data_IF_255985756762
#
_entry.id   IF_255985756762
#
_cell.length_a   1.000
_cell.length_b   1.000
_cell.length_c   1.000
_cell.angle_alpha   90.00
_cell.angle_beta   90.00
_cell.angle_gamma   90.00
#
_symmetry.space_group_name_H-M   'P 1'
#
loop_
_entity.id
_entity.type
_entity.pdbx_description
1 polymer ?
#
# COMPACT_ATOMS: atom_id res chain seq x y z
N UNK A 1 7.24 26.28 -3.66
CA UNK A 1 7.96 26.76 -2.49
C UNK A 1 9.24 26.14 -2.66
N UNK A 2 9.83 24.93 -2.58
CA UNK A 2 11.45 24.64 -3.26
C UNK A 2 11.70 25.28 -4.12
N UNK A 3 10.64 25.36 -5.36
CA UNK A 3 11.27 25.70 -6.35
C UNK A 3 11.15 27.09 -6.80
N UNK A 4 10.63 27.87 -5.93
CA UNK A 4 10.24 29.66 -5.62
C UNK A 4 11.26 30.09 -4.77
N UNK A 5 11.86 28.96 -4.21
CA UNK A 5 13.14 29.79 -3.25
C UNK A 5 12.32 30.19 -1.45
N UNK A 6 10.74 29.98 -1.43
CA UNK A 6 9.88 30.41 -0.42
C UNK A 6 10.47 29.47 1.10
N UNK A 7 11.05 28.21 0.86
CA UNK A 7 11.30 27.22 1.70
C UNK A 7 12.34 26.48 1.13
N UNK A 8 13.52 26.24 1.80
CA UNK A 8 14.79 25.52 1.51
C UNK A 8 14.64 23.79 1.53
N UNK A 9 15.48 22.95 1.02
CA UNK A 9 15.09 21.95 1.20
C UNK A 9 16.22 20.95 2.40
N UNK A 10 17.08 21.80 2.83
CA UNK A 10 17.06 21.29 4.64
C UNK A 10 16.16 21.86 5.68
N UNK A 11 15.44 23.30 5.00
CA UNK A 11 14.55 23.63 6.40
C UNK A 11 13.26 23.15 6.33
N UNK A 12 13.05 22.66 5.30
CA UNK A 12 11.76 21.31 4.55
C UNK A 12 11.97 20.32 5.55
N UNK A 13 13.26 19.90 4.90
CA UNK A 13 13.52 18.66 5.98
C UNK A 13 13.45 18.42 7.78
N UNK A 14 14.28 19.38 8.39
CA UNK A 14 14.27 19.93 9.44
C UNK A 14 12.55 19.77 10.29
N UNK A 15 11.81 20.36 9.45
CA UNK A 15 10.48 20.25 9.79
C UNK A 15 9.37 19.54 10.07
N UNK A 16 10.27 17.87 9.13
CA UNK A 16 9.74 16.71 9.07
C UNK A 16 10.43 15.72 10.32
N UNK A 17 11.54 15.89 10.40
CA UNK A 17 12.53 15.26 11.43
C UNK A 17 12.35 15.88 12.90
N UNK A 18 12.05 17.00 13.00
CA UNK A 18 11.09 17.62 14.48
C UNK A 18 9.87 17.00 14.77
N UNK A 19 8.95 17.00 13.90
CA UNK A 19 7.57 15.58 13.58
C UNK A 19 7.53 14.88 13.96
N UNK A 20 8.47 13.62 13.37
CA UNK A 20 9.05 12.58 13.33
C UNK A 20 9.37 12.53 15.02
N UNK A 21 10.65 13.44 15.53
CA UNK A 21 10.88 12.88 16.82
C UNK A 21 9.94 13.36 18.25
N UNK A 22 8.48 14.45 17.83
CA UNK A 22 7.35 14.68 18.49
C UNK A 22 6.75 13.80 18.66
N UNK A 23 6.55 13.17 17.79
CA UNK A 23 5.03 12.16 17.11
C UNK A 23 5.18 10.86 16.75
N UNK A 24 6.78 10.06 16.22
CA UNK A 24 6.58 9.17 16.23
C UNK A 24 7.25 8.48 17.76
N UNK A 25 7.12 8.54 18.35
CA UNK A 25 7.41 8.00 20.14
C UNK A 25 6.10 7.24 20.00
N UNK A 26 5.12 7.89 19.87
CA UNK A 26 3.17 7.66 20.31
C UNK A 26 3.53 6.13 18.88
N UNK A 27 3.27 6.76 17.58
CA UNK A 27 3.12 6.36 16.54
C UNK A 27 4.47 5.02 16.33
N UNK A 28 4.80 4.86 16.13
CA UNK A 28 6.36 3.96 16.08
C UNK A 28 6.13 3.54 14.44
N UNK A 29 5.92 4.85 13.46
CA UNK A 29 5.92 4.86 12.19
C UNK A 29 6.74 4.28 11.59
N UNK A 30 8.22 4.73 12.31
CA UNK A 30 9.87 4.31 11.56
C UNK A 30 10.23 3.21 12.34
N UNK A 31 10.46 2.40 11.45
CA UNK A 31 11.59 1.50 12.07
C UNK A 31 13.08 2.37 12.41
N UNK A 32 13.84 3.17 11.33
CA UNK A 32 15.07 3.62 11.58
C UNK A 32 14.38 5.55 10.89
N UNK A 33 14.93 6.10 11.38
CA UNK A 33 15.15 7.44 10.58
C UNK A 33 16.58 7.99 10.41
N UNK A 34 16.87 8.41 9.25
CA UNK A 34 17.85 8.08 8.41
C UNK A 34 18.26 9.74 8.40
N UNK A 35 18.20 10.60 9.64
CA UNK A 35 18.50 11.98 9.56
C UNK A 35 19.91 12.49 9.18
N UNK A 36 20.83 11.62 9.60
CA UNK A 36 22.20 12.47 9.53
C UNK A 36 22.36 12.05 7.21
N UNK A 37 22.06 10.63 6.86
CA UNK A 37 21.87 10.97 5.17
C UNK A 37 21.04 11.89 4.80
N UNK A 38 20.34 11.82 5.40
CA UNK A 38 18.82 12.92 4.56
C UNK A 38 19.08 14.24 4.72
N UNK A 39 20.31 14.82 5.64
CA UNK A 39 20.36 15.92 5.99
C UNK A 39 21.54 16.47 4.51
N UNK A 40 22.91 15.68 4.71
CA UNK A 40 23.52 15.56 3.74
C UNK A 40 22.59 15.33 1.92
N UNK A 41 21.57 14.68 1.72
CA UNK A 41 20.71 15.05 0.61
C UNK A 41 20.24 15.99 0.46
N UNK A 42 19.60 16.84 1.84
CA UNK A 42 18.79 17.93 1.37
C UNK A 42 19.97 18.84 1.13
N UNK A 43 20.84 18.90 1.53
CA UNK A 43 22.00 19.93 1.18
C UNK A 43 22.68 19.49 -0.13
N UNK A 44 23.14 18.29 -0.78
CA UNK A 44 22.98 18.67 -2.52
C UNK A 44 21.60 19.06 -3.17
N UNK A 45 20.46 18.42 -2.83
CA UNK A 45 18.72 19.44 -3.18
C UNK A 45 18.81 20.67 -3.52
N UNK A 46 19.75 21.13 -2.75
CA UNK A 46 19.49 22.53 -2.40
C UNK A 46 20.58 23.41 -3.10
N UNK A 47 21.65 22.84 -3.04
CA UNK A 47 22.85 23.25 -4.20
C UNK A 47 22.05 22.74 -6.31
N UNK A 48 21.45 21.69 -5.75
CA UNK A 48 21.17 21.67 -7.00
C UNK A 48 19.56 22.71 -7.93
N UNK A 49 19.00 23.11 -6.86
CA UNK A 49 17.92 23.96 -6.68
C UNK A 49 18.64 25.37 -7.17
N UNK A 50 19.55 26.03 -5.87
CA UNK A 50 20.38 27.02 -6.28
C UNK A 50 21.05 26.94 -8.10
N UNK A 51 21.25 26.01 -8.48
CA UNK A 51 21.82 25.86 -9.83
C UNK A 51 20.81 26.30 -10.91
N UNK A 52 19.59 26.24 -10.44
CA UNK A 52 18.31 25.98 -11.17
C UNK A 52 17.71 24.86 -12.19
N UNK A 53 18.24 23.93 -11.58
CA UNK A 53 18.12 22.38 -11.71
C UNK A 53 16.69 22.36 -11.49
N UNK A 54 15.39 21.85 -11.88
CA UNK A 54 14.25 21.24 -11.37
C UNK A 54 13.95 20.01 -11.87
N UNK A 55 13.80 19.46 -11.09
CA UNK A 55 13.39 18.06 -10.84
C UNK A 55 12.09 17.56 -10.40
N UNK A 56 11.49 16.46 -10.33
CA UNK A 56 9.84 16.46 -10.20
C UNK A 56 9.80 16.25 -8.58
N UNK A 57 10.93 15.59 -7.82
CA UNK A 57 10.82 15.67 -6.28
C UNK A 57 11.99 16.00 -5.55
N UNK A 58 12.68 17.30 -6.26
CA UNK A 58 13.99 17.82 -5.63
C UNK A 58 14.03 18.28 -4.13
N UNK A 59 14.79 17.73 -3.60
CA UNK A 59 14.88 18.12 -1.84
C UNK A 59 12.97 17.61 -0.80
N UNK A 60 12.47 16.79 -1.82
CA UNK A 60 11.40 16.25 -1.13
C UNK A 60 11.57 15.22 -0.41
N UNK A 61 11.28 15.01 0.83
CA UNK A 61 11.23 14.00 2.05
C UNK A 61 10.19 12.75 1.32
N UNK A 62 10.81 11.75 1.50
CA UNK A 62 10.18 10.37 1.19
C UNK A 62 10.51 9.56 2.29
N UNK A 63 9.26 8.67 2.81
CA UNK A 63 9.45 7.62 3.33
C UNK A 63 9.75 6.10 2.38
N UNK A 64 10.21 5.19 2.76
CA UNK A 64 10.52 3.82 2.43
C UNK A 64 9.50 2.70 2.95
N UNK A 65 9.33 2.01 3.20
CA UNK A 65 8.92 0.35 3.73
C UNK A 65 9.73 -0.39 3.56
N UNK A 66 9.80 -0.99 5.13
CA UNK A 66 10.60 -1.50 5.30
C UNK A 66 11.44 -2.62 5.09
N UNK A 67 10.47 -3.45 3.69
CA UNK A 67 10.96 -4.42 2.80
C UNK A 67 11.63 -3.83 1.53
N UNK A 68 11.92 -3.27 1.65
CA UNK A 68 12.95 -2.10 0.16
C UNK A 68 13.82 -1.99 0.73
N UNK A 69 15.05 -2.32 -0.07
CA UNK A 69 16.44 -1.79 0.07
C UNK A 69 16.92 -0.46 -0.16
N UNK A 70 17.60 0.12 0.89
CA UNK A 70 17.97 1.50 0.78
C UNK A 70 19.82 1.13 0.93
N UNK A 71 20.86 1.53 0.36
CA UNK A 71 21.87 1.62 0.59
C UNK A 71 22.36 2.13 1.72
N UNK A 72 23.37 1.02 2.79
CA UNK A 72 24.13 1.62 3.92
C UNK A 72 23.01 1.16 5.13
N UNK A 73 21.66 0.25 4.73
CA UNK A 73 20.70 0.15 6.49
C UNK A 73 20.17 -1.15 5.56
N UNK A 74 20.24 -1.74 6.46
CA UNK A 74 19.41 -3.23 7.21
C UNK A 74 17.93 -3.19 6.13
N UNK A 75 17.36 -3.82 5.86
CA UNK A 75 16.31 -4.43 5.30
C UNK A 75 15.82 -5.20 6.39
N UNK A 76 14.95 -4.80 7.34
CA UNK A 76 14.40 -6.10 8.31
C UNK A 76 13.58 -6.71 8.20
N UNK A 77 12.67 -6.42 7.51
CA UNK A 77 11.17 -7.46 7.04
C UNK A 77 10.54 -7.30 8.27
N UNK A 78 10.38 -6.39 9.09
CA UNK A 78 10.01 -6.67 10.48
C UNK A 78 10.34 -7.45 11.46
N UNK A 79 11.67 -8.30 11.68
CA UNK A 79 12.63 -9.23 12.37
C UNK A 79 13.66 -8.93 12.33
N UNK A 80 13.96 -9.43 13.44
CA UNK A 80 15.74 -10.03 14.55
C UNK A 80 16.71 -10.63 13.35
N UNK A 81 15.66 -11.64 12.40
CA UNK A 81 16.22 -12.48 11.72
C UNK A 81 17.31 -12.24 10.46
N UNK A 82 16.93 -10.90 10.27
CA UNK A 82 17.74 -10.04 8.78
C UNK A 82 19.25 -10.05 8.34
N UNK A 83 19.94 -9.97 7.26
CA UNK A 83 21.12 -9.86 7.22
C UNK A 83 22.07 -8.75 7.43
N UNK A 84 22.84 -8.23 7.04
CA UNK A 84 23.96 -7.00 7.31
C UNK A 84 22.87 -5.57 6.16
N UNK A 85 23.41 -4.30 6.66
CA UNK A 85 22.83 -3.34 5.29
C UNK A 85 22.94 -3.78 4.18
N UNK A 86 22.77 -3.41 3.07
CA UNK A 86 22.71 -3.35 1.73
C UNK A 86 23.36 -2.32 1.20
N UNK A 87 24.21 -2.96 0.16
CA UNK A 87 25.31 -2.35 -0.19
C UNK A 87 24.50 -1.60 -1.03
N UNK A 88 23.50 -1.26 -2.00
CA UNK A 88 23.01 -0.92 -2.99
C UNK A 88 21.28 -0.61 -2.92
N UNK A 89 20.85 0.79 -3.47
CA UNK A 89 19.47 0.68 -3.63
C UNK A 89 18.88 -0.04 -4.13
N UNK A 90 17.40 -0.48 -3.66
CA UNK A 90 16.41 -1.39 -4.39
C UNK A 90 16.58 -0.19 -6.14
N UNK A 91 15.86 -0.74 -7.40
CA UNK A 91 15.67 0.28 -8.21
C UNK A 91 14.99 0.96 -8.28
N UNK A 92 13.21 0.72 -7.43
CA UNK A 92 12.54 2.09 -7.15
C UNK A 92 13.10 2.88 -6.16
N UNK A 93 13.87 3.35 -5.26
CA UNK A 93 14.69 4.00 -4.06
C UNK A 93 15.70 4.79 -5.37
N UNK A 94 16.75 3.91 -6.33
CA UNK A 94 17.41 4.66 -7.37
C UNK A 94 16.43 5.87 -8.26
N UNK A 95 15.13 5.66 -8.50
CA UNK A 95 14.28 6.30 -9.21
C UNK A 95 13.97 7.15 -8.75
N UNK A 96 13.66 7.45 -7.32
CA UNK A 96 13.11 8.59 -6.31
C UNK A 96 14.12 9.54 -5.94
N UNK A 97 15.64 8.77 -5.82
CA UNK A 97 16.83 9.42 -5.60
C UNK A 97 17.54 10.25 -6.62
N UNK A 98 16.90 9.56 -8.60
CA UNK A 98 17.57 10.42 -9.48
C UNK A 98 16.26 11.59 -9.86
N UNK A 99 15.53 11.39 -9.12
CA UNK A 99 14.51 12.45 -9.34
C UNK A 99 14.45 13.53 -8.26
N UNK A 100 15.27 13.33 -7.44
CA UNK A 100 15.70 14.32 -6.31
C UNK A 100 15.45 14.43 -5.07
N UNK A 101 14.63 13.12 -4.70
CA UNK A 101 14.40 12.70 -3.27
C UNK A 101 15.08 12.34 -2.61
N UNK A 102 14.72 12.69 -1.60
CA UNK A 102 15.51 12.87 0.11
C UNK A 102 14.72 11.67 0.82
N UNK A 103 15.77 10.76 1.01
CA UNK A 103 15.03 9.44 1.88
C UNK A 103 15.36 9.18 3.51
N UNK A 104 14.02 10.12 4.37
CA UNK A 104 14.11 9.97 5.73
C UNK A 104 14.34 9.43 6.32
N UNK A 105 13.60 7.88 6.21
CA UNK A 105 13.68 6.75 7.21
C UNK A 105 13.46 5.55 6.60
N UNK A 106 12.93 4.62 7.14
CA UNK A 106 12.35 3.12 6.77
C UNK A 106 11.41 3.10 7.66
N UNK A 107 9.57 2.86 7.32
CA UNK A 107 8.64 2.61 8.26
C UNK A 107 8.57 1.05 8.35
N UNK A 108 7.77 1.26 9.37
CA UNK A 108 7.35 -0.25 9.82
C UNK A 108 7.19 -0.85 9.12
N UNK A 109 7.05 -2.39 9.46
CA UNK A 109 6.46 -3.27 8.78
C UNK A 109 5.76 -4.74 9.82
N UNK A 110 4.97 -5.51 9.70
CA UNK A 110 4.73 -6.61 10.51
C UNK A 110 5.40 -7.87 9.83
N UNK A 111 6.13 -8.85 10.89
CA UNK A 111 7.21 -9.33 10.33
C UNK A 111 6.72 -10.31 9.28
N UNK A 112 7.98 -10.59 8.53
CA UNK A 112 7.62 -10.84 6.94
C UNK A 112 6.78 -10.54 6.47
N UNK A 113 6.14 -9.10 6.37
CA UNK A 113 5.42 -8.91 5.68
C UNK A 113 3.43 -9.17 6.13
N UNK A 114 3.28 -10.55 6.44
CA UNK A 114 2.39 -11.44 6.98
C UNK A 114 1.08 -11.04 6.86
N UNK A 115 1.04 -10.17 7.63
CA UNK A 115 -0.13 -9.39 8.33
C UNK A 115 -0.79 -7.94 7.66
N UNK A 116 -1.79 -7.91 8.16
CA UNK A 116 -2.68 -6.61 8.08
C UNK A 116 -3.02 -6.33 8.87
N UNK A 117 -1.81 -5.93 9.99
CA UNK A 117 -1.57 -4.97 11.40
C UNK A 117 -0.44 -5.34 11.38
N UNK A 118 0.72 -4.05 12.23
CA UNK A 118 2.13 -3.99 12.68
C UNK A 118 2.35 -3.99 13.42
N UNK A 119 2.36 -5.03 14.08
CA UNK A 119 2.95 -5.12 15.35
C UNK A 119 3.88 -6.57 15.30
N UNK A 120 4.85 -6.20 15.96
CA UNK A 120 6.26 -7.10 15.95
C UNK A 120 6.39 -7.52 17.47
N UNK A 121 6.76 -8.61 17.67
CA UNK A 121 7.78 -9.02 18.86
C UNK A 121 9.35 -7.88 19.40
N UNK A 122 10.07 -8.09 17.84
CA UNK A 122 11.08 -6.92 17.95
C UNK A 122 11.35 -5.59 18.10
N UNK A 123 10.37 -4.90 17.35
CA UNK A 123 10.16 -3.87 17.00
C UNK A 123 8.58 -3.16 17.38
N UNK A 124 7.71 -3.94 18.18
CA UNK A 124 6.85 -3.11 19.03
C UNK A 124 5.49 -2.98 17.95
N UNK A 125 4.71 -2.34 17.98
CA UNK A 125 3.14 -1.80 17.79
C UNK A 125 3.18 -0.35 17.19
N UNK A 126 2.89 -0.57 15.74
CA UNK A 126 2.50 0.82 15.16
C UNK A 126 1.15 1.04 15.09
N UNK A 127 0.76 2.37 15.58
CA UNK A 127 -0.49 3.02 16.04
C UNK A 127 -1.20 3.44 14.74
N UNK A 128 -2.45 3.67 14.59
CA UNK A 128 -2.77 4.32 13.82
C UNK A 128 -2.87 5.95 14.61
N UNK A 129 -2.67 6.74 13.64
CA UNK A 129 -2.72 7.97 14.17
C UNK A 129 -4.64 8.86 14.54
N UNK A 130 -5.15 8.20 13.98
CA UNK A 130 -6.95 8.24 14.29
C UNK A 130 -7.42 8.09 15.34
N UNK A 131 -6.56 6.44 15.56
CA UNK A 131 -7.46 6.41 16.99
C UNK A 131 -5.98 5.28 17.07
N UNK A 132 -5.45 5.48 18.74
CA UNK A 132 -4.25 5.10 18.75
C UNK A 132 -4.38 3.49 19.41
N UNK A 133 -5.73 3.38 19.78
CA UNK A 133 -5.98 1.89 20.19
C UNK A 133 -5.73 0.84 19.13
N UNK A 134 -5.91 1.16 17.86
CA UNK A 134 -5.83 0.51 16.77
C UNK A 134 -4.53 0.36 15.63
N UNK A 135 -4.46 -0.60 15.14
CA UNK A 135 -3.62 -1.00 14.59
C UNK A 135 -3.84 0.22 12.81
N UNK A 136 -2.50 0.94 12.26
CA UNK A 136 -2.85 1.33 10.67
C UNK A 136 -2.78 0.65 10.00
N UNK A 137 -3.23 -1.14 10.28
CA UNK A 137 -3.42 -1.80 8.83
C UNK A 137 -2.01 -2.29 8.95
N UNK A 138 -1.68 -3.01 7.41
CA UNK A 138 -0.30 -3.82 7.27
C UNK A 138 -0.59 -4.04 5.69
N UNK A 139 1.11 -4.46 4.74
CA UNK A 139 1.91 -4.44 5.86
C UNK A 139 2.45 -3.08 5.71
N UNK A 140 2.54 -2.35 4.84
CA UNK A 140 2.82 -0.72 4.93
C UNK A 140 2.51 0.11 6.14
N UNK A 141 2.03 -0.61 7.03
CA UNK A 141 1.48 0.08 7.99
C UNK A 141 1.54 1.37 8.55
N UNK A 142 3.20 1.43 9.07
CA UNK A 142 4.40 2.35 8.89
C UNK A 142 4.31 3.26 8.35
N UNK A 143 4.57 3.04 7.01
CA UNK A 143 4.11 3.94 5.59
C UNK A 143 2.23 5.02 5.78
N UNK A 144 1.79 3.94 6.35
CA UNK A 144 0.29 4.70 6.58
C UNK A 144 0.37 5.62 7.65
N UNK A 145 1.11 5.30 8.51
CA UNK A 145 0.94 5.93 10.06
C UNK A 145 1.41 7.36 9.87
N UNK A 146 3.22 7.20 9.03
CA UNK A 146 3.53 8.32 8.96
C UNK A 146 3.44 9.57 8.14
N UNK A 147 2.82 9.06 6.92
CA UNK A 147 2.18 9.94 5.49
C UNK A 147 0.74 10.58 6.45
N UNK A 148 0.22 9.49 6.96
CA UNK A 148 -1.15 10.34 8.02
C UNK A 148 -1.20 11.15 8.83
N UNK A 149 -0.42 10.86 10.17
CA UNK A 149 0.33 11.99 10.87
C UNK A 149 0.80 13.33 10.43
N UNK A 150 1.50 13.11 8.89
CA UNK A 150 2.47 14.13 8.19
C UNK A 150 3.56 14.05 8.97
N UNK A 151 4.69 13.21 8.88
CA UNK A 151 5.68 12.82 9.20
C UNK A 151 6.72 12.45 7.63
N UNK A 152 5.89 12.15 6.94
CA UNK A 152 6.23 12.25 5.40
C UNK A 152 5.42 13.04 4.65
N UNK A 153 5.52 13.34 3.21
CA UNK A 153 4.30 13.76 2.27
C UNK A 153 3.73 12.83 1.63
N UNK A 154 4.65 11.85 1.69
CA UNK A 154 4.80 10.35 0.69
C UNK A 154 5.35 9.44 0.97
N UNK A 155 5.12 8.31 0.91
CA UNK A 155 5.94 7.15 1.19
C UNK A 155 5.58 6.19 0.24
N UNK A 156 6.90 5.56 0.04
CA UNK A 156 6.94 4.02 -0.63
C UNK A 156 5.97 2.81 0.23
N UNK A 157 4.71 2.01 -0.44
CA UNK A 157 4.35 0.98 0.09
C UNK A 157 4.80 -0.04 -1.05
N UNK A 158 4.64 -1.70 -0.58
CA UNK A 158 4.38 -2.67 -1.17
C UNK A 158 2.91 -3.52 -1.20
N UNK A 159 2.50 -4.12 -2.17
CA UNK A 159 1.05 -4.70 -1.97
C UNK A 159 0.87 -6.17 -2.24
N UNK A 160 0.97 -7.16 -1.99
CA UNK A 160 1.35 -8.56 -2.05
C UNK A 160 -0.39 -9.47 -2.17
N UNK A 161 -0.93 -8.49 -0.91
CA UNK A 161 -2.77 -9.71 -0.84
C UNK A 161 -3.11 -7.82 -0.35
N UNK A 162 -2.86 -6.29 -0.65
CA UNK A 162 -3.77 -5.24 0.06
C UNK A 162 -2.68 -4.71 1.09
N UNK A 163 -1.40 -4.66 0.51
CA UNK A 163 -1.04 -3.62 1.53
C UNK A 163 -0.42 -2.29 1.71
N UNK A 164 -0.51 -1.73 0.28
CA UNK A 164 -1.19 -0.40 0.76
C UNK A 164 -2.47 -0.40 0.57
N UNK A 165 -3.13 -0.87 -0.18
CA UNK A 165 -4.69 -0.37 0.13
C UNK A 165 -5.37 -0.50 1.42
N UNK A 166 -5.27 -1.76 2.05
CA UNK A 166 -5.76 -2.02 3.78
C UNK A 166 -5.01 -0.41 4.83
N UNK A 167 -3.44 -0.43 4.75
CA UNK A 167 -3.65 0.60 5.66
C UNK A 167 -3.96 1.71 4.64
N UNK A 168 -3.61 2.13 3.41
CA UNK A 168 -4.22 3.51 3.07
C UNK A 168 -5.70 3.80 3.69
N UNK A 169 -6.94 2.54 3.36
CA UNK A 169 -8.04 2.76 3.93
C UNK A 169 -8.26 3.16 5.58
N UNK A 170 -7.02 2.53 6.57
CA UNK A 170 -7.49 3.01 7.80
C UNK A 170 -6.75 4.33 8.43
N UNK A 171 -6.04 4.70 7.02
CA UNK A 171 -5.27 5.88 7.80
C UNK A 171 -5.95 6.93 7.11
N UNK A 172 -7.09 6.66 6.20
CA UNK A 172 -7.06 8.06 5.63
C UNK A 172 -6.47 8.81 4.22
N UNK A 173 -5.67 7.71 3.46
CA UNK A 173 -4.78 8.25 2.57
C UNK A 173 -5.77 7.50 0.83
N UNK A 174 -5.04 8.15 0.17
CA UNK A 174 -4.89 7.52 -1.39
C UNK A 174 -3.89 6.65 -1.36
N UNK A 175 -4.15 5.38 -2.60
CA UNK A 175 -3.45 4.56 -1.97
C UNK A 175 -3.61 3.42 -3.45
N UNK A 176 -2.32 3.54 -4.61
CA UNK A 176 -2.70 2.58 -5.47
C UNK A 176 -1.90 1.53 -5.67
N UNK A 177 -2.46 0.65 -5.65
CA UNK A 177 -1.56 -0.56 -6.24
C UNK A 177 -1.62 -0.78 -7.96
N UNK A 178 -0.55 -0.02 -8.02
CA UNK A 178 -0.22 -0.58 -10.08
C UNK A 178 -0.45 -1.90 -10.33
N UNK A 179 -0.61 -1.72 -11.66
CA UNK A 179 -0.33 -2.82 -12.16
C UNK A 179 0.68 -3.82 -12.01
N UNK A 180 0.63 -5.18 -11.93
CA UNK A 180 2.31 -5.96 -11.83
C UNK A 180 3.14 -5.82 -12.85
N UNK A 181 4.68 -5.66 -12.78
CA UNK A 181 5.18 -5.19 -13.63
C UNK A 181 5.85 -3.66 -13.67
N UNK A 182 4.68 -2.80 -13.34
CA UNK A 182 4.82 -1.49 -13.74
C UNK A 182 5.72 -0.74 -12.77
N UNK A 183 5.72 -1.14 -11.49
CA UNK A 183 7.13 -0.52 -10.80
C UNK A 183 8.25 -1.21 -10.83
N UNK A 184 9.36 -1.67 -10.97
CA UNK A 184 10.53 -2.47 -10.66
C UNK A 184 10.63 -2.95 -9.06
N UNK A 185 10.12 -4.10 -9.05
CA UNK A 185 11.08 -5.02 -7.70
C UNK A 185 12.34 -5.41 -7.67
N UNK A 186 13.28 -5.28 -8.31
CA UNK A 186 14.68 -4.88 -8.52
C UNK A 186 15.43 -4.51 -7.15
N UNK A 187 15.97 -5.56 -6.50
CA UNK A 187 16.59 -6.39 -6.75
C UNK A 187 15.94 -7.62 -7.04
N UNK A 188 14.57 -7.58 -6.91
CA UNK A 188 14.04 -8.84 -6.63
C UNK A 188 13.33 -9.50 -8.17
N UNK A 189 13.68 -10.54 -8.76
CA UNK A 189 12.96 -10.40 -9.98
C UNK A 189 11.16 -10.66 -10.13
N UNK A 190 10.64 -11.20 -8.83
CA UNK A 190 9.68 -11.93 -8.68
C UNK A 190 9.43 -11.63 -7.15
N UNK A 191 8.40 -11.19 -6.59
CA UNK A 191 7.83 -11.17 -4.68
C UNK A 191 6.43 -11.97 -4.91
N UNK A 192 6.56 -12.94 -3.76
CA UNK A 192 5.54 -13.71 -3.38
C UNK A 192 4.56 -14.33 -4.77
N UNK A 193 5.74 -14.96 -5.65
CA UNK A 193 5.33 -15.64 -6.71
C UNK A 193 3.65 -15.04 -7.89
N UNK A 194 4.82 -13.65 -7.86
CA UNK A 194 4.01 -12.74 -8.82
C UNK A 194 2.88 -11.89 -7.89
N UNK A 195 2.70 -12.32 -6.66
CA UNK A 195 1.21 -11.39 -5.95
C UNK A 195 1.75 -9.66 -5.66
N UNK A 196 3.19 -9.50 -5.46
CA UNK A 196 3.59 -8.34 -4.76
C UNK A 196 3.95 -7.25 -5.95
N UNK A 197 3.64 -6.41 -5.42
CA UNK A 197 4.21 -5.13 -6.20
C UNK A 197 4.19 -3.63 -5.43
N UNK A 198 5.17 -3.14 -5.90
CA UNK A 198 5.89 -1.94 -5.37
C UNK A 198 4.71 -0.44 -5.81
N UNK A 199 3.94 0.65 -4.85
CA UNK A 199 3.55 1.57 -5.13
C UNK A 199 3.69 2.66 -3.75
N UNK A 200 2.52 4.16 -4.53
CA UNK A 200 2.51 5.05 -3.33
C UNK A 200 1.53 5.11 -2.60
N UNK A 201 1.20 5.77 -1.55
CA UNK A 201 0.59 5.84 -0.41
C UNK A 201 1.15 7.51 -0.68
N UNK A 202 0.10 8.45 -0.16
CA UNK A 202 -0.31 9.98 -0.04
C UNK A 202 -1.20 10.24 0.35
N UNK A 203 -1.37 12.22 0.38
CA UNK A 203 -2.68 12.39 0.76
C UNK A 203 -3.62 12.77 -0.11
N UNK A 204 -3.00 12.92 -1.24
CA UNK A 204 -3.33 13.68 -2.36
C UNK A 204 -3.07 12.70 -3.96
N UNK A 205 -4.40 12.40 -4.84
CA UNK A 205 -4.05 11.84 -5.93
C UNK A 205 -3.04 12.07 -6.62
N UNK A 206 -2.73 13.78 -6.97
CA UNK A 206 -1.56 14.68 -7.38
C UNK A 206 -0.10 13.75 -6.70
N UNK A 207 0.15 13.90 -5.79
CA UNK A 207 1.36 13.25 -5.43
C UNK A 207 1.55 11.96 -5.32
N UNK A 208 0.46 11.00 -5.52
CA UNK A 208 0.60 9.65 -5.85
C UNK A 208 0.59 9.28 -7.36
N UNK A 209 0.27 10.17 -8.22
CA UNK A 209 0.69 10.67 -9.68
C UNK A 209 1.91 10.67 -10.11
N UNK A 210 2.54 11.60 -9.24
CA UNK A 210 3.66 11.88 -9.56
C UNK A 210 4.69 11.24 -8.71
N UNK A 211 4.30 10.12 -8.19
CA UNK A 211 5.19 8.97 -7.37
C UNK A 211 5.62 7.91 -8.08
N UNK A 212 4.09 7.67 -9.44
CA UNK A 212 4.05 6.67 -10.41
C UNK A 212 4.75 7.29 -11.63
N UNK A 213 4.82 8.74 -12.02
CA UNK A 213 5.76 9.25 -13.14
C UNK A 213 7.15 9.13 -12.89
N UNK A 214 7.32 9.55 -11.56
CA UNK A 214 9.18 9.15 -11.39
C UNK A 214 9.15 7.48 -11.59
N UNK A 215 8.66 6.44 -10.84
CA UNK A 215 8.87 5.21 -10.62
C UNK A 215 8.72 3.89 -11.48
N UNK A 216 7.63 4.59 -12.40
CA UNK A 216 6.74 3.65 -13.34
C UNK A 216 7.28 4.34 -14.93
N UNK A 217 7.72 3.74 -15.93
CA UNK A 217 8.20 3.99 -17.02
C UNK A 217 7.02 4.03 -17.80
N UNK A 218 7.24 5.38 -18.47
CA UNK A 218 6.25 5.63 -19.73
C UNK A 218 4.77 5.54 -19.32
N UNK A 219 4.57 6.35 -17.87
CA UNK A 219 3.70 6.63 -17.39
C UNK A 219 2.75 8.39 -17.86
N UNK A 220 1.67 8.64 -18.03
CA UNK A 220 1.87 10.41 -17.95
C UNK A 220 0.45 10.31 -16.49
N UNK A 221 0.71 9.92 -15.65
CA UNK A 221 -0.25 9.95 -13.91
C UNK A 221 -0.51 11.34 -13.64
N UNK A 222 -0.03 11.85 -13.73
CA UNK A 222 -0.13 13.40 -13.22
C UNK A 222 -0.73 13.82 -14.05
N UNK A 223 -0.58 14.12 -15.39
CA UNK A 223 -1.23 14.87 -16.60
C UNK A 223 -3.26 14.08 -16.33
N UNK A 224 -3.06 12.36 -16.26
CA UNK A 224 -3.98 11.66 -16.03
C UNK A 224 -4.75 12.29 -14.85
N UNK A 225 -4.38 13.03 -13.90
CA UNK A 225 -5.03 13.19 -12.63
C UNK A 225 -5.49 15.03 -12.67
N UNK A 226 -5.32 15.48 -14.07
CA UNK A 226 -5.52 16.93 -13.90
C UNK A 226 -6.64 16.75 -15.23
N UNK A 227 -7.04 15.67 -15.68
CA UNK A 227 -8.08 16.01 -16.93
C UNK A 227 -9.09 15.16 -16.10
N UNK A 228 -10.53 15.42 -16.55
CA UNK A 228 -11.64 14.76 -15.93
C UNK A 228 -11.55 13.19 -16.85
N UNK A 229 -12.22 12.07 -16.45
CA UNK A 229 -11.89 10.59 -16.80
C UNK A 229 -12.90 10.27 -18.18
N UNK A 230 -13.91 11.17 -18.30
CA UNK A 230 -15.23 11.60 -19.30
C UNK A 230 -16.17 10.50 -18.69
N UNK A 231 -17.04 10.44 -19.67
CA UNK A 231 -18.45 9.45 -19.21
C UNK A 231 -17.91 8.31 -18.81
N UNK A 232 -17.72 7.24 -17.76
CA UNK A 232 -17.50 5.91 -17.41
C UNK A 232 -18.58 4.93 -17.20
N UNK A 233 -18.69 3.67 -17.24
CA UNK A 233 -19.59 2.79 -17.20
C UNK A 233 -18.81 2.38 -15.61
N UNK A 234 -19.30 2.35 -14.53
CA UNK A 234 -19.10 1.81 -13.54
C UNK A 234 -20.03 1.06 -12.68
N UNK A 235 -19.50 -0.45 -12.08
CA UNK A 235 -19.83 -1.06 -11.36
C UNK A 235 -20.11 -0.85 -9.86
N UNK A 236 -20.82 -1.42 -9.41
CA UNK A 236 -21.04 -1.30 -7.32
C UNK A 236 -21.12 -2.78 -7.48
N UNK A 237 -19.97 -3.23 -6.49
CA UNK A 237 -20.28 -4.42 -6.46
C UNK A 237 -19.66 -4.57 -4.76
N UNK A 238 -20.67 -5.17 -3.48
CA UNK A 238 -19.97 -5.63 -2.43
C UNK A 238 -19.87 -7.20 -2.23
N UNK A 239 -19.79 -8.39 -3.02
CA UNK A 239 -19.85 -9.30 -3.03
C UNK A 239 -18.45 -9.70 -2.68
N UNK A 240 -18.24 -10.48 -1.48
CA UNK A 240 -16.89 -10.99 -0.90
C UNK A 240 -16.64 -12.07 -1.97
N UNK A 241 -15.64 -12.17 -2.47
CA UNK A 241 -14.49 -13.09 -2.91
C UNK A 241 -14.97 -14.94 -2.66
N UNK A 242 -16.08 -15.70 -2.77
CA UNK A 242 -15.89 -17.23 -2.33
C UNK A 242 -14.53 -17.79 -2.74
N UNK A 243 -14.19 -18.67 -1.25
CA UNK A 243 -15.15 -19.06 -0.41
C UNK A 243 -14.44 -17.82 1.02
N UNK A 244 -14.39 -17.00 0.76
CA UNK A 244 -14.41 -15.82 2.17
C UNK A 244 -15.71 -15.62 2.63
N UNK A 245 -15.89 -15.73 3.88
CA UNK A 245 -17.08 -15.12 4.32
C UNK A 245 -16.46 -14.15 5.28
N UNK A 246 -17.37 -12.85 5.08
CA UNK A 246 -17.23 -11.25 5.51
C UNK A 246 -18.51 -10.68 5.78
N UNK A 247 -18.70 -10.16 7.33
CA UNK A 247 -20.06 -9.59 7.55
C UNK A 247 -19.05 -8.00 7.62
N UNK A 248 -19.98 -7.19 6.44
CA UNK A 248 -19.56 -6.20 6.05
C UNK A 248 -20.19 -4.82 7.16
N UNK A 249 -19.54 -4.01 8.07
CA UNK A 249 -19.90 -3.26 8.37
C UNK A 249 -20.83 -1.80 7.70
N UNK A 250 -21.54 -1.63 8.95
CA UNK A 250 -22.66 -0.66 8.01
C UNK A 250 -21.69 0.90 7.32
N UNK A 251 -20.63 1.57 8.18
CA UNK A 251 -19.75 2.37 7.30
C UNK A 251 -18.76 1.77 6.14
N UNK A 252 -18.85 1.22 6.20
CA UNK A 252 -18.24 0.45 4.68
C UNK A 252 -19.38 0.32 3.46
N UNK A 253 -19.99 -0.46 3.90
CA UNK A 253 -21.19 -0.42 3.08
C UNK A 253 -22.24 0.97 2.68
N UNK A 254 -22.42 2.23 3.33
CA UNK A 254 -22.72 3.28 3.62
C UNK A 254 -21.67 4.17 2.54
N UNK A 255 -20.63 3.39 2.58
CA UNK A 255 -19.42 4.41 1.72
C UNK A 255 -19.87 4.04 0.31
N UNK A 256 -19.63 2.37 -0.23
CA UNK A 256 -20.50 2.08 -1.35
C UNK A 256 -21.62 3.19 -2.27
N UNK A 257 -22.66 2.66 -1.49
CA UNK A 257 -23.69 3.34 -1.67
C UNK A 257 -23.50 4.78 -2.18
N UNK A 258 -22.89 5.88 -0.69
CA UNK A 258 -22.75 6.83 -1.25
C UNK A 258 -21.84 7.22 -2.31
N UNK A 259 -20.63 6.72 -2.63
CA UNK A 259 -20.21 6.81 -3.66
C UNK A 259 -20.91 6.37 -4.92
N UNK A 260 -21.64 5.48 -5.12
CA UNK A 260 -22.18 5.28 -5.98
C UNK A 260 -23.79 6.46 -6.27
N UNK A 261 -24.17 7.43 -5.27
CA UNK A 261 -25.03 8.42 -5.48
C UNK A 261 -23.98 9.72 -6.11
N UNK A 262 -22.61 9.72 -5.72
CA UNK A 262 -21.84 10.82 -6.14
C UNK A 262 -21.36 10.30 -7.93
N UNK A 263 -20.93 9.47 -7.69
CA UNK A 263 -21.03 8.95 -9.10
C UNK A 263 -21.90 9.05 -10.71
N UNK A 264 -22.91 9.00 -9.99
CA UNK A 264 -24.14 9.09 -11.13
C UNK A 264 -24.26 10.86 -10.71
N UNK A 265 -23.87 11.66 -10.16
CA UNK A 265 -24.25 13.22 -9.68
C UNK A 265 -22.87 13.99 -10.95
N UNK A 266 -21.73 13.30 -10.92
CA UNK A 266 -20.35 13.57 -11.73
C UNK A 266 -20.67 13.07 -13.19
N UNK A 267 -21.97 12.17 -13.61
CA UNK A 267 -22.68 11.87 -14.79
C UNK A 267 -22.32 10.46 -15.16
N UNK A 268 -21.47 9.32 -14.50
CA UNK A 268 -21.15 8.41 -14.62
C UNK A 268 -21.59 7.55 -14.96
N UNK A 269 -22.08 6.77 -15.59
CA UNK A 269 -23.34 5.29 -15.65
C UNK A 269 -22.73 4.12 -15.17
N UNK A 270 -23.84 4.27 -13.32
CA UNK A 270 -23.37 3.57 -12.27
C UNK A 270 -24.55 1.96 -12.51
N UNK A 271 -23.90 1.03 -12.43
CA UNK A 271 -24.68 -0.12 -12.17
C UNK A 271 -24.58 -1.37 -10.61
N UNK A 272 -25.44 -1.77 -10.57
CA UNK A 272 -25.18 -2.60 -9.59
C UNK A 272 -24.73 -3.96 -10.49
N UNK A 273 -23.04 -4.35 -10.26
CA UNK A 273 -22.97 -6.17 -11.02
C UNK A 273 -22.09 -6.27 -10.41
N UNK A 274 -21.72 -7.44 -9.81
CA UNK A 274 -20.42 -8.46 -9.18
C UNK A 274 -19.40 -8.73 -10.35
N UNK A 275 -18.17 -8.63 -10.13
CA UNK A 275 -17.46 -9.63 -10.87
C UNK A 275 -17.75 -11.34 -10.38
N UNK A 276 -16.84 -11.99 -11.64
CA UNK A 276 -16.75 -13.42 -11.65
C UNK A 276 -16.14 -13.94 -10.79
N UNK A 277 -15.92 -13.77 -9.60
CA UNK A 277 -14.92 -14.66 -8.57
C UNK A 277 -14.65 -15.76 -9.14
N UNK A 278 -14.00 -16.76 -9.12
CA UNK A 278 -13.98 -18.08 -9.40
C UNK A 278 -13.39 -18.71 -7.71
N UNK A 279 -13.59 -19.91 -6.85
CA UNK A 279 -13.14 -20.62 -5.81
C UNK A 279 -11.80 -20.18 -6.11
N UNK A 280 -11.56 -20.67 -7.41
CA UNK A 280 -9.68 -21.26 -7.54
C UNK A 280 -8.67 -19.96 -6.88
N UNK A 281 -9.53 -18.37 -7.39
CA UNK A 281 -9.04 -16.87 -7.03
C UNK A 281 -8.06 -16.78 -5.67
N UNK A 282 -8.61 -17.61 -4.83
CA UNK A 282 -8.40 -17.46 -3.44
C UNK A 282 -7.88 -18.72 -2.85
N UNK A 283 -8.31 -19.95 -2.89
CA UNK A 283 -7.61 -21.53 -2.46
C UNK A 283 -6.72 -21.47 -3.64
N UNK A 284 -6.64 -21.81 -4.76
CA UNK A 284 -5.94 -22.37 -6.04
C UNK A 284 -4.76 -21.36 -6.45
N UNK A 285 -5.38 -20.01 -5.98
CA UNK A 285 -3.89 -18.44 -6.64
C UNK A 285 -3.39 -18.39 -5.17
N UNK A 286 -4.24 -17.44 -4.30
CA UNK A 286 -3.71 -16.47 -3.53
C UNK A 286 -3.33 -17.42 -1.94
N UNK A 287 -3.82 -18.02 -2.05
CA UNK A 287 -3.35 -18.58 -0.31
C UNK A 287 -1.82 -19.12 -1.07
N UNK A 288 -2.06 -20.06 -2.05
CA UNK A 288 -0.86 -21.38 -1.91
C UNK A 288 0.38 -20.37 -2.31
N UNK A 289 0.34 -19.40 -3.00
CA UNK A 289 1.97 -18.22 -3.81
C UNK A 289 1.90 -17.31 -2.48
N UNK A 290 0.95 -16.98 -1.78
CA UNK A 290 0.90 -16.31 -0.17
C UNK A 290 2.16 -17.51 0.89
N UNK A 291 1.31 -18.53 0.79
CA UNK A 291 2.42 -19.62 1.71
C UNK A 291 3.32 -20.21 1.56
N UNK A 292 3.88 -20.01 0.12
CA UNK A 292 5.16 -20.55 -0.47
C UNK A 292 5.52 -19.62 -0.46
N UNK A 293 5.42 -17.90 -0.78
CA UNK A 293 6.25 -16.99 -1.14
C UNK A 293 6.67 -16.97 0.35
N UNK A 294 6.51 -16.74 1.64
CA UNK A 294 6.43 -16.55 2.89
C UNK A 294 7.88 -17.99 2.94
N UNK A 295 7.10 -19.35 3.19
CA UNK A 295 8.96 -19.60 2.54
C UNK A 295 9.88 -19.88 2.56
N UNK A 296 9.87 -19.29 0.86
CA UNK A 296 11.25 -18.90 -0.01
C UNK A 296 11.69 -17.32 0.56
N UNK A 297 10.86 -16.74 1.31
CA UNK A 297 11.56 -15.29 1.69
C UNK A 297 12.06 -15.83 3.23
N UNK A 298 11.65 -16.81 3.95
CA UNK A 298 12.14 -17.36 5.85
C UNK A 298 13.56 -18.18 5.50
N UNK A 299 13.06 -19.32 3.99
CA UNK A 299 14.22 -19.61 3.44
C UNK A 299 15.72 -19.28 3.22
N UNK A 300 15.53 -17.55 2.91
CA UNK A 300 16.58 -16.74 2.49
C UNK A 300 17.56 -15.81 3.74
N UNK A 301 17.08 -15.88 4.82
CA UNK A 301 17.29 -15.09 5.91
C UNK A 301 18.08 -15.99 6.67
N UNK A 302 19.24 -15.50 7.42
CA UNK A 302 20.66 -15.87 7.44
C UNK A 302 20.20 -16.77 9.14
N UNK A 303 19.16 -15.88 9.74
CA UNK A 303 18.68 -16.43 10.94
C UNK A 303 17.07 -16.84 11.36
N UNK A 304 16.53 -17.64 10.60
CA UNK A 304 15.27 -17.66 10.84
C UNK A 304 15.08 -18.60 12.03
N UNK A 305 15.48 -18.70 12.90
CA UNK A 305 15.32 -19.01 14.07
C UNK A 305 14.79 -18.12 15.12
N UNK A 306 15.04 -16.28 14.86
CA UNK A 306 14.79 -15.58 15.27
C UNK A 306 13.51 -15.19 14.78
N UNK A 307 12.88 -16.14 14.06
CA UNK A 307 11.00 -15.31 14.11
C UNK A 307 10.23 -15.61 15.21
N UNK A 308 9.40 -14.82 14.78
CA UNK A 308 7.75 -15.38 15.72
C UNK A 308 7.34 -16.87 15.33
N UNK A 309 7.22 -17.42 16.71
CA UNK A 309 6.74 -18.90 16.19
C UNK A 309 5.32 -18.89 15.11
N UNK A 310 4.57 -17.83 14.91
CA UNK A 310 3.14 -17.66 14.36
C UNK A 310 3.64 -17.32 12.72
N UNK A 311 4.82 -16.91 12.59
CA UNK A 311 5.15 -16.94 11.48
C UNK A 311 6.55 -18.17 10.63
N UNK A 312 6.82 -18.62 11.45
CA UNK A 312 7.16 -20.10 11.07
C UNK A 312 6.23 -21.02 11.09
N UNK A 313 5.40 -20.86 11.57
CA UNK A 313 4.39 -22.19 11.81
C UNK A 313 3.59 -21.53 10.28
N UNK A 314 3.50 -20.32 9.59
CA UNK A 314 3.02 -19.71 8.25
C UNK A 314 3.93 -20.64 7.15
N UNK A 315 5.26 -20.01 7.51
CA UNK A 315 5.99 -20.57 6.61
C UNK A 315 6.09 -22.50 6.58
N UNK A 316 6.07 -23.04 7.58
CA UNK A 316 6.11 -24.21 7.47
C UNK A 316 5.24 -25.43 6.69
N UNK A 317 3.53 -24.66 6.40
CA UNK A 317 2.54 -24.82 5.63
C UNK A 317 2.97 -24.42 3.84
N UNK A 318 3.81 -23.10 3.77
CA UNK A 318 4.39 -23.11 2.56
C UNK A 318 5.53 -24.24 1.66
N UNK A 319 6.60 -24.53 2.70
CA UNK A 319 7.17 -26.10 2.36
C UNK A 319 6.59 -27.25 2.15
N UNK A 320 5.01 -27.20 2.05
CA UNK A 320 4.60 -28.38 1.77
C UNK A 320 3.91 -27.97 0.13
N UNK A 321 4.17 -26.95 -0.52
CA UNK A 321 4.07 -26.74 -1.66
C UNK A 321 5.14 -26.79 -2.53
N UNK A 322 5.16 -27.98 -3.25
CA UNK A 322 6.86 -28.27 -4.10
C UNK A 322 7.03 -26.95 -5.27
N UNK A 323 8.01 -26.47 -6.07
CA UNK A 323 7.84 -25.81 -7.03
C UNK A 323 7.27 -26.40 -8.28
N UNK A 324 7.07 -27.80 -8.83
CA UNK A 324 6.09 -28.05 -9.31
C UNK A 324 4.56 -27.83 -9.22
N UNK A 325 4.13 -28.23 -8.15
CA UNK A 325 3.20 -27.31 -7.78
C UNK A 325 2.82 -26.09 -8.01
N UNK A 326 3.82 -24.84 -7.48
CA UNK A 326 3.69 -23.64 -7.92
C UNK A 326 3.82 -23.36 -9.23
N UNK A 327 4.33 -24.16 -10.06
CA UNK A 327 4.94 -24.03 -11.69
C UNK A 327 3.14 -24.09 -11.99
N UNK A 328 2.43 -25.20 -11.73
CA UNK A 328 1.21 -25.24 -12.49
C UNK A 328 -0.30 -24.12 -11.34
N UNK A 329 -0.03 -23.94 -10.46
CA UNK A 329 -0.56 -22.97 -10.02
C UNK A 329 -0.63 -21.27 -10.38
N UNK A 330 0.88 -21.01 -11.02
CA UNK A 330 0.84 -19.94 -11.97
C UNK A 330 0.59 -20.24 -13.37
N UNK A 331 0.65 -21.26 -13.67
CA UNK A 331 0.26 -21.59 -15.27
C UNK A 331 -0.97 -21.44 -15.35
N UNK A 332 -2.28 -21.73 -13.94
CA UNK A 332 -3.43 -21.23 -14.31
C UNK A 332 -4.15 -19.87 -13.84
N UNK A 333 -2.78 -18.72 -13.91
CA UNK A 333 -3.77 -17.65 -13.29
C UNK A 333 -3.99 -16.61 -14.42
N UNK A 334 -4.18 -17.40 -15.91
CA UNK A 334 -4.67 -16.78 -16.56
C UNK A 334 -6.13 -17.19 -17.25
N UNK A 335 -6.70 -17.97 -16.77
CA UNK A 335 -8.15 -18.87 -16.24
C UNK A 335 -8.75 -17.85 -15.44
N UNK A 336 -8.27 -17.55 -14.24
CA UNK A 336 -8.60 -17.02 -13.24
C UNK A 336 -8.93 -15.77 -13.23
N UNK A 337 -7.99 -14.68 -14.24
CA UNK A 337 -7.84 -13.11 -14.76
C UNK A 337 -9.15 -13.30 -15.61
N UNK A 338 -9.10 -14.08 -16.17
CA UNK A 338 -10.27 -14.11 -17.43
C UNK A 338 -11.54 -13.79 -17.21
N UNK A 339 -12.04 -14.92 -16.09
CA UNK A 339 -13.05 -14.94 -15.81
C UNK A 339 -13.45 -13.44 -14.63
N UNK A 340 -12.08 -12.89 -14.00
CA UNK A 340 -12.29 -11.84 -13.39
C UNK A 340 -12.32 -10.75 -13.66
N UNK A 341 -11.69 -10.59 -14.90
CA UNK A 341 -11.90 -9.22 -16.25
C UNK A 341 -13.03 -9.40 -17.23
N UNK A 342 -13.66 -10.22 -17.13
CA UNK A 342 -15.17 -10.36 -18.23
C UNK A 342 -15.95 -9.12 -17.61
N UNK A 343 -15.89 -8.95 -16.46
CA UNK A 343 -16.89 -8.13 -15.66
C UNK A 343 -16.47 -6.43 -16.60
N UNK A 344 -15.18 -6.38 -17.33
CA UNK A 344 -14.81 -5.22 -18.07
C UNK A 344 -14.98 -4.91 -19.53
N UNK A 345 -15.72 -6.13 -20.12
CA UNK A 345 -16.21 -6.28 -21.30
C UNK A 345 -17.46 -4.70 -21.31
N UNK A 346 -18.00 -4.76 -20.14
CA UNK A 346 -19.15 -4.10 -20.01
C UNK A 346 -19.33 -2.57 -18.93
N UNK A 347 -17.59 -2.62 -18.10
CA UNK A 347 -18.02 -1.69 -17.58
C UNK A 347 -16.54 -0.82 -17.54
N UNK A 348 -16.00 0.12 -16.92
CA UNK A 348 -14.57 0.74 -17.03
C UNK A 348 -13.94 0.44 -15.92
N UNK A 349 -14.96 0.80 -14.73
CA UNK A 349 -14.31 0.51 -13.26
C UNK A 349 -15.27 -0.11 -12.63
N UNK A 350 -14.41 -1.07 -11.43
CA UNK A 350 -15.38 -1.47 -10.73
C UNK A 350 -15.16 -0.33 -8.94
N UNK A 351 -16.19 -0.53 -8.63
CA UNK A 351 -15.88 0.04 -6.83
C UNK A 351 -16.55 -0.94 -5.91
N UNK A 352 -15.58 -1.18 -5.36
CA UNK A 352 -15.66 -2.27 -4.06
C UNK A 352 -15.92 -1.48 -2.72
N UNK A 353 -15.73 -1.97 -1.33
CA UNK A 353 -15.64 -0.91 -0.45
C UNK A 353 -13.83 -1.74 -0.05
N UNK A 354 -13.13 -0.60 0.50
CA UNK A 354 -11.70 -0.78 0.95
C UNK A 354 -11.75 -1.95 1.77
N UNK A 355 -12.23 -2.40 3.01
CA UNK A 355 -11.99 -3.31 3.44
C UNK A 355 -13.35 -3.61 4.07
N UNK A 356 -13.89 -4.60 4.58
CA UNK A 356 -15.52 -5.19 5.13
C UNK A 356 -15.54 -4.68 6.59
N UNK A 357 -14.28 -4.38 7.25
CA UNK A 357 -14.85 -3.82 8.59
C UNK A 357 -13.43 -2.82 8.82
N UNK A 358 -13.36 -1.87 9.87
CA UNK A 358 -12.02 -1.34 10.92
C UNK A 358 -10.62 -2.16 10.83
N UNK A 359 -10.17 -1.34 11.50
CA UNK A 359 -8.87 -2.16 11.57
C UNK A 359 -8.88 -2.70 13.44
N UNK A 360 -8.12 -3.86 13.76
CA UNK A 360 -8.08 -4.37 14.83
C UNK A 360 -7.62 -3.28 15.86
N UNK A 361 -7.86 -3.79 17.31
CA UNK A 361 -7.30 -3.07 18.58
C UNK A 361 -6.04 -3.78 18.23
N UNK A 362 -4.70 -2.58 18.87
CA UNK A 362 -3.50 -3.03 19.15
C UNK A 362 -3.40 -4.42 20.23
N UNK A 363 -2.79 -5.54 19.91
CA UNK A 363 -2.68 -7.02 20.79
C UNK A 363 -3.82 -7.85 20.35
N UNK A 364 -4.66 -7.49 19.49
CA UNK A 364 -5.90 -8.55 19.37
C UNK A 364 -5.57 -10.03 18.75
N UNK A 365 -4.40 -10.01 18.40
CA UNK A 365 -3.61 -10.93 17.53
C UNK A 365 -2.49 -11.84 18.27
N UNK A 366 -2.07 -11.19 19.38
CA UNK A 366 -0.72 -11.24 20.30
C UNK A 366 -0.93 -13.14 20.65
N UNK A 367 -1.40 -13.69 20.78
CA UNK A 367 -1.64 -15.20 21.53
C UNK A 367 -2.45 -16.18 20.09
N UNK A 368 -2.47 -15.82 19.22
CA UNK A 368 -2.73 -16.56 18.35
C UNK A 368 -2.01 -17.09 16.88
N UNK A 369 -2.16 -18.40 16.93
CA UNK A 369 -1.38 -19.14 15.38
C UNK A 369 -1.50 -18.30 14.20
N UNK A 370 -0.75 -19.17 12.98
CA UNK A 370 -0.98 -18.94 11.84
C UNK A 370 -2.11 -18.87 11.38
N UNK A 371 -3.03 -19.51 11.59
CA UNK A 371 -3.99 -20.21 10.70
C UNK A 371 -5.23 -19.43 11.32
N UNK A 372 -5.80 -19.10 12.46
CA UNK A 372 -6.41 -18.32 13.25
C UNK A 372 -6.54 -16.99 12.69
N UNK A 373 -5.17 -16.61 13.16
CA UNK A 373 -4.89 -14.84 12.99
C UNK A 373 -5.02 -14.84 11.43
N UNK A 374 -4.87 -15.71 10.29
CA UNK A 374 -5.15 -15.64 9.04
C UNK A 374 -6.48 -15.53 8.82
N UNK A 375 -7.67 -16.60 9.03
CA UNK A 375 -8.94 -16.75 9.25
C UNK A 375 -9.56 -15.10 9.52
N UNK A 376 -9.15 -15.03 10.94
CA UNK A 376 -9.53 -13.40 11.65
C UNK A 376 -9.18 -12.20 10.49
N UNK A 377 -8.31 -12.23 9.49
CA UNK A 377 -7.52 -11.10 9.15
C UNK A 377 -8.15 -11.16 7.52
N UNK A 378 -9.03 -12.35 7.00
CA UNK A 378 -9.76 -12.70 6.18
C UNK A 378 -10.69 -11.76 5.84
N UNK A 379 -11.45 -12.19 7.15
CA UNK A 379 -13.04 -11.62 7.46
C UNK A 379 -12.86 -10.12 7.29
N UNK A 380 -11.88 -9.43 7.27
CA UNK A 380 -11.70 -8.01 7.65
C UNK A 380 -11.35 -7.51 6.10
N UNK A 381 -10.34 -8.06 5.77
CA UNK A 381 -10.12 -7.56 4.47
C UNK A 381 -10.33 -8.50 3.27
N UNK A 382 -11.22 -8.94 3.02
CA UNK A 382 -11.44 -9.86 1.94
C UNK A 382 -11.58 -9.42 0.27
N UNK A 383 -11.39 -8.15 -0.08
CA UNK A 383 -11.55 -7.57 -1.21
C UNK A 383 -9.95 -7.23 -1.82
N UNK A 384 -9.27 -7.89 -1.48
CA UNK A 384 -7.61 -7.39 -2.00
C UNK A 384 -6.96 -8.20 -3.30
N UNK A 385 -6.60 -9.76 -2.81
CA UNK A 385 -6.14 -10.51 -2.99
C UNK A 385 -6.30 -11.13 -3.88
N UNK A 386 -7.59 -11.03 -4.80
CA UNK A 386 -7.87 -11.16 -6.05
C UNK A 386 -7.42 -10.40 -6.95
N UNK A 387 -7.42 -9.50 -7.18
CA UNK A 387 -6.68 -7.97 -7.78
C UNK A 387 -4.96 -8.33 -7.81
N UNK A 388 -4.22 -8.70 -6.91
CA UNK A 388 -3.02 -9.58 -6.39
C UNK A 388 -2.82 -10.53 -7.36
N UNK A 389 -3.71 -11.48 -7.80
CA UNK A 389 -3.67 -12.66 -8.50
C UNK A 389 -3.80 -12.26 -9.80
N UNK A 390 -4.80 -11.38 -10.26
CA UNK A 390 -5.15 -11.11 -11.77
C UNK A 390 -3.85 -10.13 -11.45
N UNK A 391 -3.19 -9.22 -11.13
CA UNK A 391 -1.97 -8.54 -11.59
C UNK A 391 -2.49 -6.73 -11.83
N UNK A 392 -4.45 -6.90 -11.98
CA UNK A 392 -4.70 -5.03 -12.45
C UNK A 392 -4.45 -4.40 -11.36
N UNK A 393 -4.36 -3.22 -11.60
CA UNK A 393 -4.35 -1.87 -10.92
C UNK A 393 -5.71 -1.69 -9.96
N UNK A 394 -5.34 -1.44 -8.83
CA UNK A 394 -6.75 -0.92 -7.80
C UNK A 394 -6.30 -0.20 -6.97
N UNK A 395 -7.17 1.31 -6.31
CA UNK A 395 -6.98 2.14 -6.15
C UNK A 395 -7.53 2.41 -4.90
N UNK A 396 -7.63 2.78 -3.78
CA UNK A 396 -8.17 3.19 -2.60
C UNK A 396 -8.83 4.77 -2.27
N UNK A 397 -9.47 5.10 -2.18
CA UNK A 397 -9.94 6.66 -2.27
C UNK A 397 -10.46 6.73 -0.61
N UNK A 398 -10.41 7.75 0.37
CA UNK A 398 -10.92 7.66 1.45
C UNK A 398 -11.98 8.44 1.39
N UNK A 399 -12.85 8.19 2.57
CA UNK A 399 -14.24 8.41 2.32
C UNK A 399 -14.90 9.12 3.66
N UNK A 400 -15.35 8.16 4.63
CA UNK A 400 -16.11 8.99 6.05
C UNK A 400 -14.81 8.33 6.80
N UNK A 401 -15.27 8.53 8.28
CA UNK A 401 -14.97 8.09 9.61
C UNK A 401 -15.75 7.29 10.40
N UNK A 402 -15.58 5.98 10.93
CA UNK A 402 -16.61 4.82 11.42
C UNK A 402 -16.96 5.85 12.59
N UNK A 403 -17.66 4.71 13.46
CA UNK A 403 -17.57 4.99 14.86
C UNK A 403 -17.10 4.98 15.78
N UNK A 404 -15.25 4.49 15.94
CA UNK A 404 -14.32 4.71 16.20
C UNK A 404 -13.34 6.31 15.71
N UNK A 405 -14.01 6.92 15.13
CA UNK A 405 -13.45 7.86 14.57
C UNK A 405 -12.04 7.36 13.53
N UNK A 406 -12.17 5.81 13.18
CA UNK A 406 -11.10 5.56 11.96
C UNK A 406 -11.35 5.54 10.37
N UNK A 407 -10.86 5.97 9.16
CA UNK A 407 -11.18 6.34 8.33
C UNK A 407 -11.87 5.07 7.82
N UNK A 408 -12.73 4.72 6.66
CA UNK A 408 -13.23 3.85 5.68
C UNK A 408 -12.94 4.53 4.36
N UNK A 409 -12.66 3.76 2.96
CA UNK A 409 -12.34 3.83 1.76
C UNK A 409 -13.59 3.14 1.06
N UNK A 410 -14.04 3.36 -0.56
CA UNK A 410 -13.76 2.81 -1.29
C UNK A 410 -12.58 1.91 -2.21
N UNK A 411 -12.70 1.22 -3.10
CA UNK A 411 -11.74 0.76 -3.69
C UNK A 411 -12.60 0.71 -5.44
N UNK A 412 -11.28 1.63 -5.94
CA UNK A 412 -11.30 1.54 -7.19
C UNK A 412 -11.02 0.40 -7.82
N UNK A 413 -11.45 -0.40 -8.92
CA UNK A 413 -10.47 -1.40 -9.74
C UNK A 413 -10.69 -1.01 -11.22
N UNK A 414 -9.83 -1.35 -12.03
CA UNK A 414 -9.86 -0.72 -13.35
C UNK A 414 -9.19 -2.10 -14.28
N UNK A 415 -9.32 -1.72 -15.49
CA UNK A 415 -8.57 -2.57 -16.39
C UNK A 415 -7.15 -3.13 -15.73
N UNK A 416 -6.15 -4.16 -17.26
CA UNK A 416 -5.14 -3.98 -16.89
C UNK A 416 -4.67 -3.08 -17.68
N UNK A 417 -3.41 -2.30 -16.67
CA UNK A 417 -2.77 -1.46 -17.47
C UNK A 417 -3.25 -0.19 -17.86
N UNK A 418 -4.65 0.31 -16.80
CA UNK A 418 -5.52 1.14 -17.27
C UNK A 418 -4.80 2.19 -15.61
N UNK A 419 -3.97 2.18 -14.78
CA UNK A 419 -4.25 3.45 -13.92
C UNK A 419 -4.42 4.77 -14.03
N UNK A 420 -4.22 5.08 -15.47
CA UNK A 420 -4.96 6.61 -15.51
C UNK A 420 -6.07 6.81 -15.43
N UNK A 421 -7.28 5.76 -15.77
CA UNK A 421 -8.63 6.15 -15.53
C UNK A 421 -8.71 5.91 -13.80
N UNK A 422 -8.05 5.10 -13.28
CA UNK A 422 -8.46 5.36 -12.12
C UNK A 422 -7.76 6.51 -11.06
N UNK A 423 -6.91 7.16 -11.75
CA UNK A 423 -6.09 8.41 -10.95
C UNK A 423 -7.19 9.19 -11.37
N UNK A 424 -7.37 9.94 -13.11
CA UNK A 424 -8.51 10.61 -13.10
C UNK A 424 -9.54 10.50 -12.24
N UNK A 425 -10.37 9.50 -12.12
CA UNK A 425 -11.87 9.24 -11.64
C UNK A 425 -11.00 9.68 -9.95
N UNK A 426 -10.50 9.16 -9.54
CA UNK A 426 -10.19 9.22 -8.14
C UNK A 426 -9.59 11.10 -7.99
N UNK A 427 -9.13 11.57 -8.12
CA UNK A 427 -9.29 12.91 -8.90
C UNK A 427 -10.46 13.77 -9.05
N UNK A 428 -11.42 13.33 -9.57
CA UNK A 428 -12.60 14.05 -10.04
C UNK A 428 -13.39 13.83 -8.63
N UNK A 429 -13.44 12.90 -7.83
CA UNK A 429 -13.98 12.32 -6.63
C UNK A 429 -12.95 13.27 -5.55
N UNK A 430 -12.27 13.22 -5.07
CA UNK A 430 -10.90 14.31 -4.12
C UNK A 430 -11.81 15.77 -4.67
N UNK A 431 -11.55 16.46 -6.35
CA UNK A 431 -12.41 17.68 -6.32
C UNK A 431 -13.66 17.68 -5.81
N UNK A 432 -14.82 16.51 -6.03
CA UNK A 432 -16.05 16.41 -5.25
C UNK A 432 -16.13 16.29 -3.71
N UNK A 433 -15.25 15.77 -3.47
CA UNK A 433 -14.88 15.64 -1.79
C UNK A 433 -14.05 15.63 -1.46
N UNK A 434 -13.21 16.35 -0.96
CA UNK A 434 -12.13 16.81 -0.37
C UNK A 434 -11.79 16.38 0.95
N UNK A 435 -10.77 15.27 0.84
CA UNK A 435 -9.95 14.24 2.24
C UNK A 435 -8.64 14.96 2.64
N UNK A 436 -8.15 15.56 1.56
CA UNK A 436 -6.46 16.04 2.02
C UNK A 436 -6.25 17.13 3.17
N UNK A 437 -7.12 17.71 3.52
CA UNK A 437 -7.41 18.78 4.66
C UNK A 437 -7.66 17.98 6.48
N UNK A 438 -8.07 17.13 5.96
CA UNK A 438 -8.73 16.12 7.52
C UNK A 438 -7.31 15.90 8.38
N UNK A 439 -7.52 16.05 9.12
CA UNK A 439 -6.32 15.77 10.08
C UNK A 439 -6.36 14.23 11.15
N UNK A 440 -5.57 13.52 11.51
CA UNK A 440 -5.99 13.01 12.61
C UNK A 440 -5.60 13.54 13.87
N UNK A 441 -6.09 13.19 15.18
CA UNK A 441 -5.29 13.48 16.29
C UNK A 441 -4.31 14.04 16.48
N UNK A 442 -3.79 12.61 15.78
CA UNK A 442 -1.95 12.69 15.83
C UNK A 442 -1.45 13.05 14.62
N UNK A 443 -1.16 14.56 15.18
CA UNK A 443 -0.16 14.69 13.60
C UNK A 443 -0.30 16.48 13.80
#
# INVERSE_FOLDING_TARGET
MLADGTITAPELLELYLERIARLDRELRSFRVVLADSARQEAGVAQERLNAGERLPLLGVPIAIKDDVDVAGEVTTYGSAAHGPARTEDAEVVRRLRAAGAVIVGKTSVPEMLLWSFTETIEFGATRNPWNTDYAPGGSSGGSGAAVAAGLAPMALGSDGMGSIRIPSTWCGLFGIKPQRDRVPLAPHDDAWNGLSVNGPMARTVEDAALFLDVTAPGGEFLAAAARPPGRLRIALSTKVPPPLTARMGKAQRAAVDEAGALLRELGHNVISRDPDYPLSAVFGQALPRYFRGAYDDVKSLPRPGRLEARTRGFARIGRLISDRRMNAIRGAESEVAERVQSIFDDVDVVVTPGTATGPSRIGAYQRRGAISTLMLVGQRVPFQAVFNVTGQPAAVVPWALDANGVPTSIQLVGKPFDEATLISLSAQIEKARPWADRRPPVS
#
